data_IF_342916557474
#
_entry.id   IF_342916557474
#
_cell.length_a   1.000
_cell.length_b   1.000
_cell.length_c   1.000
_cell.angle_alpha   90.00
_cell.angle_beta   90.00
_cell.angle_gamma   90.00
#
_symmetry.space_group_name_H-M   'P 1'
#
loop_
_entity.id
_entity.type
_entity.pdbx_description
1 polymer ?
#
# COMPACT_ATOMS: atom_id res chain seq x y z
N UNK A 1 3.43 0.07 16.46
CA UNK A 1 2.71 0.18 15.03
C UNK A 1 3.04 -0.01 13.76
N UNK A 2 2.25 -1.11 13.38
CA UNK A 2 2.35 -1.25 11.39
C UNK A 2 1.39 -0.80 10.52
N UNK A 3 1.94 -0.29 9.57
CA UNK A 3 1.19 0.43 8.64
C UNK A 3 1.35 -0.42 7.51
N UNK A 4 0.24 -0.19 6.35
CA UNK A 4 0.32 -1.44 5.20
C UNK A 4 0.44 -0.64 4.13
N UNK A 5 0.65 -0.55 2.95
CA UNK A 5 0.78 0.25 1.64
C UNK A 5 0.58 -0.47 0.67
N UNK A 6 -0.09 0.08 -0.38
CA UNK A 6 0.13 -0.86 -1.52
C UNK A 6 0.09 0.42 -2.99
N UNK A 7 1.32 0.18 -3.91
CA UNK A 7 1.05 0.80 -5.22
C UNK A 7 1.42 0.02 -6.58
N UNK A 8 1.95 0.80 -7.57
CA UNK A 8 2.12 0.12 -8.73
C UNK A 8 3.06 0.66 -9.33
N UNK A 9 3.60 -0.41 -10.90
CA UNK A 9 4.53 0.26 -11.59
C UNK A 9 3.99 0.07 -13.01
N UNK A 10 3.30 1.26 -13.41
CA UNK A 10 2.52 1.12 -14.81
C UNK A 10 3.27 1.23 -16.20
N UNK A 11 3.03 0.24 -16.71
CA UNK A 11 3.91 0.51 -18.30
C UNK A 11 2.83 0.67 -19.33
N UNK A 12 3.12 1.25 -20.20
CA UNK A 12 2.24 1.69 -21.43
C UNK A 12 3.48 0.85 -22.63
N UNK A 13 2.56 0.77 -23.38
CA UNK A 13 3.47 0.09 -24.67
C UNK A 13 3.71 -1.14 -24.53
N UNK A 14 3.36 -2.12 -23.45
CA UNK A 14 4.10 -3.65 -22.82
C UNK A 14 4.19 -4.77 -24.42
N UNK A 15 3.10 -4.25 -25.27
CA UNK A 15 3.04 -4.84 -26.20
C UNK A 15 4.10 -4.71 -27.26
N UNK A 16 4.92 -3.75 -27.08
CA UNK A 16 5.60 -2.77 -28.31
C UNK A 16 7.36 -3.33 -27.78
N UNK A 17 8.03 -2.87 -28.73
CA UNK A 17 9.85 -2.87 -28.40
C UNK A 17 10.31 -2.41 -26.80
N UNK A 18 11.15 -2.77 -26.18
CA UNK A 18 10.95 -2.22 -24.97
C UNK A 18 11.65 -0.56 -24.94
N UNK A 19 12.15 -0.49 -26.07
CA UNK A 19 12.88 1.55 -26.32
C UNK A 19 11.48 2.16 -26.22
N UNK A 20 10.60 1.13 -26.63
CA UNK A 20 9.38 2.37 -26.75
C UNK A 20 8.55 2.23 -25.52
N UNK A 21 8.69 0.96 -24.36
CA UNK A 21 7.77 0.87 -23.53
C UNK A 21 8.51 2.30 -22.38
N UNK A 22 7.10 2.65 -21.70
CA UNK A 22 7.35 3.96 -20.34
C UNK A 22 6.44 3.67 -19.12
N UNK A 23 7.20 4.29 -18.22
CA UNK A 23 6.22 3.89 -16.90
C UNK A 23 6.09 4.96 -16.11
N UNK A 24 4.88 4.89 -15.63
CA UNK A 24 4.50 6.25 -14.62
C UNK A 24 5.15 6.37 -13.45
N UNK A 25 5.82 7.63 -12.74
CA UNK A 25 6.51 7.97 -11.99
C UNK A 25 5.77 9.30 -11.60
N UNK A 26 5.57 9.40 -10.20
CA UNK A 26 5.28 10.51 -9.38
C UNK A 26 6.52 11.16 -8.86
N UNK A 27 6.79 12.82 -9.19
CA UNK A 27 7.60 13.65 -8.34
C UNK A 27 6.52 14.25 -7.52
N UNK A 28 7.99 14.29 -5.74
CA UNK A 28 7.47 14.95 -5.20
C UNK A 28 8.96 15.95 -4.63
N UNK A 29 8.56 16.90 -4.68
CA UNK A 29 9.58 18.09 -3.81
C UNK A 29 9.88 17.92 -2.18
N UNK A 30 11.17 17.63 -2.25
CA UNK A 30 11.70 17.44 -0.60
C UNK A 30 12.01 18.71 -0.37
N UNK A 31 12.48 18.89 1.08
CA UNK A 31 12.76 20.29 1.96
C UNK A 31 13.49 20.95 1.62
N UNK A 32 14.28 20.69 0.58
CA UNK A 32 15.20 21.54 -0.23
C UNK A 32 14.88 21.51 -1.94
N UNK A 33 13.56 21.54 -1.63
CA UNK A 33 12.96 21.95 -3.68
C UNK A 33 13.79 20.80 -4.62
N UNK A 34 13.87 19.56 -4.70
CA UNK A 34 14.59 18.73 -5.19
C UNK A 34 13.63 18.04 -5.43
N UNK A 35 13.40 17.51 -7.03
CA UNK A 35 11.71 16.60 -7.24
C UNK A 35 13.00 15.20 -6.74
N UNK A 36 11.98 14.15 -6.17
CA UNK A 36 12.33 13.19 -6.05
C UNK A 36 11.48 12.04 -6.01
N UNK A 37 11.90 11.16 -7.51
CA UNK A 37 11.08 10.24 -8.25
C UNK A 37 10.41 9.24 -7.60
N UNK A 38 9.21 8.62 -7.63
CA UNK A 38 9.43 7.34 -6.86
C UNK A 38 7.22 6.79 -7.97
N UNK A 39 7.12 5.34 -6.97
CA UNK A 39 6.29 4.62 -7.83
C UNK A 39 5.33 5.31 -6.86
N UNK A 40 3.98 5.65 -8.10
CA UNK A 40 2.73 6.14 -7.21
C UNK A 40 2.51 4.50 -6.20
N UNK A 41 1.84 4.94 -4.52
CA UNK A 41 1.57 4.36 -3.86
C UNK A 41 1.04 4.80 -2.71
N UNK A 42 0.17 4.15 -1.65
CA UNK A 42 -0.75 4.61 -0.75
C UNK A 42 -1.20 3.80 0.35
N UNK A 43 -2.16 4.36 1.07
CA UNK A 43 -2.09 3.24 2.40
C UNK A 43 -3.35 2.34 1.78
N UNK A 44 -3.32 0.99 2.51
CA UNK A 44 -4.74 -0.34 2.35
C UNK A 44 -5.48 0.43 3.57
N UNK A 45 -6.42 0.89 2.38
CA UNK A 45 -8.29 1.00 3.45
C UNK A 45 -8.63 -0.31 3.75
N UNK A 46 -9.70 -0.16 5.23
CA UNK A 46 -10.46 -1.40 5.21
C UNK A 46 -11.33 -1.78 4.32
N UNK A 47 -11.35 -3.11 4.28
CA UNK A 47 -12.07 -3.76 3.20
C UNK A 47 -11.12 -3.84 1.82
N UNK A 48 -10.03 -2.93 1.64
CA UNK A 48 -9.23 -2.87 0.20
C UNK A 48 -8.15 -4.17 0.22
N UNK A 49 -7.69 -5.29 -0.85
CA UNK A 49 -6.66 -5.90 -0.77
C UNK A 49 -5.67 -4.85 -1.14
N UNK A 50 -4.20 -5.79 -1.04
CA UNK A 50 -3.25 -5.01 -1.68
C UNK A 50 -3.08 -4.79 -3.11
N UNK A 51 -3.90 -5.34 -3.93
CA UNK A 51 -4.14 -4.94 -5.16
C UNK A 51 -5.03 -4.21 -5.66
N UNK A 52 -5.98 -3.90 -4.95
CA UNK A 52 -6.94 -3.40 -5.01
C UNK A 52 -6.77 -1.79 -4.76
N UNK A 53 -5.84 -1.74 -3.71
CA UNK A 53 -5.61 -0.34 -2.97
C UNK A 53 -4.30 0.51 -4.04
N UNK A 54 -3.68 -0.83 -4.42
CA UNK A 54 -2.42 -0.52 -6.00
C UNK A 54 -3.10 0.41 -6.95
N UNK A 55 -4.16 -0.45 -7.81
CA UNK A 55 -5.18 0.25 -8.77
C UNK A 55 -5.75 1.58 -8.32
N UNK A 56 -6.47 1.90 -7.06
CA UNK A 56 -6.77 3.22 -6.68
C UNK A 56 -5.99 4.11 -6.32
N UNK A 57 -4.60 3.53 -5.93
CA UNK A 57 -3.70 4.78 -5.57
C UNK A 57 -2.94 5.26 -6.54
N UNK A 58 -2.64 4.23 -7.82
CA UNK A 58 -2.22 4.53 -8.94
C UNK A 58 -2.77 5.76 -10.07
N UNK A 59 -4.47 5.76 -10.18
CA UNK A 59 -5.59 6.17 -10.68
C UNK A 59 -6.19 7.91 -9.92
N UNK A 60 -5.65 7.68 -8.35
CA UNK A 60 -5.28 8.89 -7.44
C UNK A 60 -3.69 10.32 -7.56
N UNK A 61 -2.88 9.11 -7.64
CA UNK A 61 -1.57 9.95 -7.34
C UNK A 61 -1.39 10.14 -9.20
N UNK A 62 -1.84 9.57 -9.99
CA UNK A 62 -1.03 9.64 -11.55
C UNK A 62 -2.18 10.01 -12.66
N UNK A 63 -3.74 9.68 -12.44
CA UNK A 63 -4.92 10.16 -13.03
C UNK A 63 -5.02 9.10 -14.21
N UNK A 64 -4.18 7.65 -14.14
CA UNK A 64 -3.97 6.80 -15.00
C UNK A 64 -4.54 5.34 -14.42
N UNK A 65 -5.41 4.42 -15.09
CA UNK A 65 -5.81 3.48 -15.04
C UNK A 65 -4.38 1.84 -15.34
N UNK A 66 -4.27 1.01 -14.10
CA UNK A 66 -3.20 0.19 -14.41
C UNK A 66 -4.13 -1.07 -14.60
N UNK A 67 -4.01 -2.27 -14.93
CA UNK A 67 -3.92 -3.63 -14.98
C UNK A 67 -3.19 -4.50 -14.29
N UNK A 68 -3.44 -4.84 -12.94
CA UNK A 68 -2.35 -6.04 -11.85
C UNK A 68 -1.52 -6.83 -13.34
N UNK A 69 -0.87 -7.16 -13.01
CA UNK A 69 -0.15 -8.16 -13.63
C UNK A 69 0.88 -9.53 -13.39
N UNK A 70 1.63 -8.86 -12.13
CA UNK A 70 2.72 -9.55 -11.38
C UNK A 70 2.46 -8.71 -9.96
N UNK A 71 3.21 -9.32 -9.04
CA UNK A 71 4.07 -8.53 -8.24
C UNK A 71 5.10 -8.49 -8.11
N UNK A 72 5.33 -7.56 -7.98
CA UNK A 72 7.30 -7.16 -7.95
C UNK A 72 8.13 -7.29 -6.29
N UNK A 73 7.44 -7.40 -5.61
CA UNK A 73 7.81 -7.35 -4.20
C UNK A 73 7.09 -6.21 -3.19
N UNK A 74 7.97 -6.43 -2.08
CA UNK A 74 7.26 -5.71 -0.76
C UNK A 74 8.63 -4.97 -0.24
N UNK A 75 8.39 -3.90 0.01
CA UNK A 75 9.65 -2.94 0.46
C UNK A 75 8.98 -2.93 1.80
N UNK A 76 9.80 -3.06 2.62
CA UNK A 76 9.76 -2.63 4.20
C UNK A 76 10.67 -1.62 4.98
N UNK A 77 10.26 -0.84 5.79
CA UNK A 77 10.80 0.46 6.15
C UNK A 77 10.38 0.46 7.75
N UNK A 78 10.89 1.02 8.71
CA UNK A 78 11.11 2.01 9.87
C UNK A 78 11.16 3.39 9.62
N UNK A 79 10.50 4.09 10.31
CA UNK A 79 10.28 5.23 10.73
C UNK A 79 9.83 5.75 11.88
N UNK A 80 10.18 7.15 12.25
CA UNK A 80 9.51 7.92 13.75
C UNK A 80 8.22 8.43 13.03
N UNK A 81 7.49 8.70 13.80
CA UNK A 81 6.27 9.71 14.04
C UNK A 81 5.67 9.50 14.99
N UNK A 82 5.66 11.05 15.53
CA UNK A 82 5.04 11.78 17.05
C UNK A 82 5.58 10.79 17.97
N UNK A 83 7.23 10.42 18.23
CA UNK A 83 7.97 9.66 18.89
C UNK A 83 7.78 8.30 19.15
N UNK A 84 6.83 7.70 18.25
CA UNK A 84 7.03 6.44 18.20
C UNK A 84 7.37 5.62 17.01
N UNK A 85 8.00 4.62 17.04
CA UNK A 85 8.48 3.71 15.87
C UNK A 85 7.36 2.93 15.13
N UNK A 86 7.50 3.25 13.69
CA UNK A 86 6.36 2.66 12.80
C UNK A 86 7.09 1.92 11.74
N UNK A 87 6.78 0.38 11.98
CA UNK A 87 7.27 -0.89 10.83
C UNK A 87 6.01 -0.36 9.54
N UNK A 88 6.93 0.15 8.27
CA UNK A 88 6.14 0.09 6.98
C UNK A 88 5.88 -1.03 5.88
N UNK A 89 5.18 -1.77 5.88
CA UNK A 89 5.47 -2.74 4.65
C UNK A 89 4.65 -2.03 3.31
N UNK A 90 5.32 -2.18 2.27
CA UNK A 90 5.12 -1.57 0.73
C UNK A 90 4.84 -2.65 -0.07
N UNK A 91 3.33 -2.71 -0.72
CA UNK A 91 3.12 -4.08 -1.42
C UNK A 91 3.47 -2.97 -3.12
N UNK A 92 3.97 -3.89 -4.06
CA UNK A 92 4.24 -3.19 -5.28
C UNK A 92 3.80 -4.05 -6.36
N UNK A 93 3.13 -3.96 -7.46
CA UNK A 93 2.89 -4.62 -8.79
C UNK A 93 3.23 -3.97 -9.66
N UNK A 94 3.84 -5.12 -10.86
CA UNK A 94 3.54 -4.21 -12.67
C UNK A 94 2.69 -4.38 -12.99
N UNK A 95 2.10 -3.49 -13.46
CA UNK A 95 0.78 -3.32 -14.46
C UNK A 95 0.62 -3.04 -15.50
N UNK A 96 0.03 -3.00 -16.34
CA UNK A 96 -0.08 -2.95 -17.83
C UNK A 96 -1.30 -1.21 -17.59
N UNK A 97 -1.18 -0.47 -18.39
CA UNK A 97 -1.91 1.01 -18.75
C UNK A 97 -2.90 0.19 -19.52
N UNK A 98 -3.87 0.79 -18.97
CA UNK A 98 -5.38 0.51 -19.39
C UNK A 98 -6.11 1.61 -20.14
N UNK A 99 -6.37 2.65 -19.43
CA UNK A 99 -6.39 3.62 -19.90
C UNK A 99 -6.02 5.50 -19.16
N UNK A 100 -6.94 6.44 -19.31
CA UNK A 100 -6.62 7.60 -18.36
C UNK A 100 -5.42 8.61 -19.26
N UNK A 101 -5.27 9.67 -18.44
CA UNK A 101 -4.27 10.62 -18.86
C UNK A 101 -3.72 11.16 -17.62
N UNK A 102 -2.51 10.89 -17.99
CA UNK A 102 -1.32 11.71 -16.69
C UNK A 102 -2.00 12.99 -16.04
N UNK A 103 -2.21 13.47 -14.68
CA UNK A 103 -2.69 14.39 -14.20
C UNK A 103 -1.74 14.45 -12.57
N UNK A 104 -1.48 15.62 -12.54
CA UNK A 104 -0.89 15.77 -11.41
C UNK A 104 -1.88 16.75 -10.25
N UNK A 105 -3.51 16.34 -10.11
CA UNK A 105 -4.11 17.05 -9.34
C UNK A 105 -4.61 16.76 -7.85
N UNK A 106 -3.43 15.45 -7.43
CA UNK A 106 -3.34 15.03 -6.16
C UNK A 106 -2.37 16.23 -5.64
N UNK A 107 -2.71 16.74 -4.29
CA UNK A 107 -1.76 17.76 -3.65
C UNK A 107 -0.42 17.30 -2.96
N UNK A 108 -0.60 15.88 -2.85
CA UNK A 108 0.85 15.10 -2.34
C UNK A 108 1.80 15.31 -3.74
N UNK A 109 1.26 15.59 -4.71
CA UNK A 109 2.22 15.41 -5.93
C UNK A 109 2.94 16.76 -7.00
N UNK A 110 3.72 16.73 -6.76
CA UNK A 110 4.41 17.70 -8.30
C UNK A 110 3.91 17.77 -9.26
N UNK A 111 4.82 16.73 -9.67
CA UNK A 111 4.56 16.06 -11.30
C UNK A 111 4.52 14.82 -11.49
N UNK A 112 4.00 14.20 -12.91
CA UNK A 112 3.87 12.99 -12.78
C UNK A 112 4.28 12.81 -14.41
N UNK A 113 5.12 11.84 -14.58
CA UNK A 113 5.67 11.65 -16.07
C UNK A 113 5.47 10.32 -16.77
N UNK A 114 5.66 10.33 -17.77
CA UNK A 114 5.98 9.11 -18.24
C UNK A 114 7.65 9.15 -18.71
N UNK A 115 8.26 7.76 -18.16
CA UNK A 115 9.62 7.97 -17.71
C UNK A 115 10.07 5.97 -18.78
N UNK A 116 11.43 6.49 -19.45
CA UNK A 116 11.60 5.42 -20.69
C UNK A 116 11.52 4.03 -19.77
N UNK A 117 11.51 2.69 -19.75
CA UNK A 117 11.63 2.09 -19.03
C UNK A 117 13.32 1.75 -18.77
N UNK A 118 13.97 2.14 -19.75
CA UNK A 118 15.50 2.08 -19.45
C UNK A 118 16.00 3.10 -18.49
N UNK A 119 15.27 4.21 -18.50
CA UNK A 119 15.86 5.16 -17.55
C UNK A 119 15.56 5.56 -15.91
N UNK A 120 14.29 4.19 -15.76
CA UNK A 120 13.89 3.99 -14.54
C UNK A 120 15.00 4.01 -12.96
N UNK A 121 16.02 3.09 -13.38
CA UNK A 121 16.84 2.84 -12.20
C UNK A 121 17.55 4.58 -11.77
N UNK A 122 17.85 5.16 -13.06
CA UNK A 122 18.93 6.60 -12.85
C UNK A 122 17.56 7.57 -12.81
N UNK A 123 16.24 7.24 -12.58
CA UNK A 123 15.35 8.08 -11.97
C UNK A 123 14.80 8.04 -10.47
N UNK A 124 14.43 7.12 -10.30
CA UNK A 124 13.74 6.71 -8.69
C UNK A 124 14.99 6.86 -7.92
N UNK A 125 14.24 7.65 -6.63
CA UNK A 125 15.09 8.53 -6.12
C UNK A 125 15.62 6.94 -4.79
N UNK A 126 14.58 6.17 -4.82
CA UNK A 126 14.78 5.32 -3.33
C UNK A 126 15.63 3.41 -3.73
N UNK A 127 16.42 3.55 -3.49
CA UNK A 127 17.47 2.13 -3.86
C UNK A 127 16.15 0.95 -3.71
N UNK A 128 15.65 1.27 -3.01
CA UNK A 128 14.66 -0.45 -3.05
C UNK A 128 13.63 -0.35 -3.95
N UNK A 129 13.29 0.65 -4.22
CA UNK A 129 12.42 1.08 -5.38
C UNK A 129 13.31 0.50 -7.24
N UNK A 130 14.63 1.02 -6.83
CA UNK A 130 15.59 0.51 -8.16
C UNK A 130 15.14 -1.11 -8.00
N UNK A 131 15.62 -1.44 -7.35
CA UNK A 131 15.21 -3.06 -7.30
C UNK A 131 14.40 -3.71 -7.52
N UNK A 132 13.06 -3.05 -7.70
CA UNK A 132 11.59 -3.11 -8.00
C UNK A 132 11.41 -2.94 -9.59
N UNK A 133 12.67 -1.77 -9.87
CA UNK A 133 12.01 -1.77 -11.28
C UNK A 133 13.03 -3.09 -12.13
N UNK A 134 14.20 -3.31 -11.55
CA UNK A 134 14.91 -4.82 -11.94
C UNK A 134 14.35 -5.75 -11.92
N UNK A 135 13.31 -6.34 -10.92
CA UNK A 135 12.26 -7.02 -11.60
C UNK A 135 11.71 -6.63 -12.00
N UNK A 136 10.90 -5.53 -12.25
CA UNK A 136 9.83 -5.27 -13.48
C UNK A 136 10.43 -5.98 -14.86
N UNK A 137 11.93 -5.23 -15.15
CA UNK A 137 12.78 -5.63 -16.61
C UNK A 137 12.52 -7.05 -17.05
N UNK A 138 12.88 -7.93 -15.86
CA UNK A 138 12.75 -9.13 -16.20
C UNK A 138 11.79 -9.45 -16.28
N UNK A 139 10.54 -9.27 -15.88
CA UNK A 139 9.22 -10.23 -15.40
C UNK A 139 8.65 -9.67 -17.19
N UNK A 140 8.97 -8.16 -17.91
CA UNK A 140 8.40 -7.92 -19.03
C UNK A 140 9.71 -8.45 -20.34
N UNK A 141 10.75 -8.72 -20.04
CA UNK A 141 11.12 -9.90 -20.67
C UNK A 141 10.85 -11.16 -21.20
N UNK A 142 10.38 -11.83 -19.92
CA UNK A 142 9.61 -13.03 -19.49
C UNK A 142 8.13 -13.02 -20.20
N UNK A 143 7.41 -11.92 -20.29
CA UNK A 143 5.95 -11.29 -20.90
C UNK A 143 6.50 -11.21 -22.77
N UNK A 144 7.36 -10.54 -22.62
CA UNK A 144 7.99 -10.70 -24.40
C UNK A 144 7.84 -11.97 -24.89
N UNK A 145 8.97 -12.69 -24.51
CA UNK A 145 9.49 -13.92 -24.95
C UNK A 145 8.31 -15.26 -25.05
N UNK A 146 7.55 -15.14 -23.91
CA UNK A 146 6.65 -16.27 -23.14
C UNK A 146 5.04 -15.80 -23.23
N UNK A 147 5.12 -14.35 -22.84
CA UNK A 147 3.44 -14.20 -22.95
C UNK A 147 3.18 -14.64 -21.68
N UNK A 148 1.93 -13.80 -21.32
CA UNK A 148 1.37 -13.71 -19.82
C UNK A 148 1.89 -15.26 -18.97
N UNK A 149 1.66 -16.53 -19.40
CA UNK A 149 1.75 -17.43 -18.96
C UNK A 149 3.04 -17.74 -17.69
N UNK A 150 4.06 -16.88 -18.56
CA UNK A 150 5.69 -17.20 -17.82
C UNK A 150 5.67 -15.89 -16.53
N UNK A 151 4.61 -15.09 -16.17
CA UNK A 151 4.40 -14.40 -15.07
C UNK A 151 3.72 -15.10 -13.81
N UNK A 152 4.21 -14.72 -13.19
CA UNK A 152 3.87 -15.50 -11.54
C UNK A 152 2.37 -15.03 -11.13
N UNK A 153 1.99 -16.73 -10.83
CA UNK A 153 0.64 -16.43 -9.98
C UNK A 153 0.87 -15.06 -9.07
N UNK A 154 0.06 -14.68 -8.97
CA UNK A 154 -0.17 -13.14 -7.78
C UNK A 154 -0.41 -13.89 -6.48
N UNK A 155 0.81 -13.83 -5.26
CA UNK A 155 0.16 -14.04 -4.38
C UNK A 155 -1.63 -14.16 -3.46
N UNK A 156 -1.76 -14.40 -3.17
CA UNK A 156 -3.06 -14.57 -1.95
C UNK A 156 -2.99 -12.88 -1.79
N UNK A 157 -4.11 -12.74 -1.44
CA UNK A 157 -4.39 -11.35 -0.96
C UNK A 157 -5.92 -10.87 -0.28
N UNK A 158 -5.91 -10.95 1.00
CA UNK A 158 -6.91 -10.87 1.54
C UNK A 158 -7.31 -9.15 2.10
N UNK A 159 -8.55 -8.67 2.12
CA UNK A 159 -9.45 -7.41 2.66
C UNK A 159 -8.42 -7.30 3.80
N UNK A 160 -8.13 -6.04 3.77
CA UNK A 160 -7.69 -5.49 5.53
C UNK A 160 -8.72 -5.57 6.13
N UNK A 161 -8.62 -6.36 7.36
CA UNK A 161 -9.71 -6.40 8.65
C UNK A 161 -9.25 -4.99 9.56
N UNK A 162 -10.67 -4.57 10.27
CA UNK A 162 -10.49 -3.64 11.07
C UNK A 162 -9.79 -4.25 12.43
N UNK A 163 -9.09 -3.39 13.12
CA UNK A 163 -8.26 -4.11 14.34
C UNK A 163 -10.02 -4.18 15.41
N UNK A 164 -10.01 -5.62 15.86
CA UNK A 164 -11.00 -6.00 16.92
C UNK A 164 -10.33 -4.99 18.33
N UNK A 165 -11.18 -4.09 18.22
CA UNK A 165 -11.24 -3.55 19.72
C UNK A 165 -12.06 -4.26 21.06
N UNK A 166 -10.94 -5.58 21.17
CA UNK A 166 -11.53 -6.16 22.07
C UNK A 166 -11.73 -5.20 23.30
N UNK A 167 -13.39 -4.94 23.83
CA UNK A 167 -13.82 -4.21 24.78
C UNK A 167 -13.75 -5.49 25.77
N UNK A 168 -12.87 -5.00 26.78
CA UNK A 168 -13.18 -6.06 27.86
C UNK A 168 -14.54 -5.43 28.62
N UNK A 169 -15.71 -5.72 28.29
CA UNK A 169 -16.66 -5.84 29.18
C UNK A 169 -16.81 -6.60 30.80
N UNK A 170 -16.02 -5.65 31.77
CA UNK A 170 -16.14 -6.34 32.98
C UNK A 170 -17.36 -6.45 33.67
N UNK A 171 -17.68 -7.91 33.42
CA UNK A 171 -18.76 -8.70 33.94
C UNK A 171 -18.89 -7.97 35.40
N UNK A 172 -19.65 -6.98 35.42
CA UNK A 172 -20.07 -6.72 37.09
C UNK A 172 -21.08 -8.21 37.47
N UNK A 173 -20.52 -8.66 38.57
CA UNK A 173 -20.82 -9.94 39.45
C UNK A 173 -21.85 -8.77 40.28
N UNK A 174 -23.11 -9.05 40.53
CA UNK A 174 -23.73 -8.44 41.59
C UNK A 174 -23.47 -9.19 42.45
N UNK A 175 -22.72 -8.19 44.11
CA UNK A 175 -22.54 -8.80 45.57
C UNK A 175 -23.95 -9.27 46.04
N UNK A 176 -24.57 -10.26 45.72
CA UNK A 176 -25.71 -10.91 46.59
C UNK A 176 -25.04 -10.89 48.30
N UNK A 177 -25.22 -9.75 48.92
CA UNK A 177 -25.53 -9.33 49.98
C UNK A 177 -26.71 -9.61 50.47
N UNK A 178 -27.27 -11.05 51.55
CA UNK A 178 -28.37 -10.94 52.04
C UNK A 178 -28.37 -9.92 53.58
N UNK A 179 -29.30 -9.62 54.02
CA UNK A 179 -28.99 -8.87 55.05
C UNK A 179 -29.70 -9.71 56.03
N UNK A 180 -28.79 -9.81 57.07
CA UNK A 180 -28.90 -10.88 58.40
C UNK A 180 -29.78 -10.07 59.35
N UNK A 181 -30.75 -10.86 59.44
CA UNK A 181 -31.57 -9.78 60.75
C UNK A 181 -31.62 -9.99 61.90
N UNK A 182 -31.13 -9.24 62.57
CA UNK A 182 -31.33 -8.94 64.09
C UNK A 182 -32.27 -9.11 64.94
N UNK A 183 -32.39 -10.37 65.50
CA UNK A 183 -33.90 -10.30 66.42
C UNK A 183 -33.39 -9.78 67.62
N UNK A 184 -34.09 -8.56 67.93
CA UNK A 184 -34.17 -7.75 69.20
C UNK A 184 -35.04 -8.66 70.51
N UNK A 185 -34.65 -8.93 71.28
CA UNK A 185 -35.30 -8.98 72.61
C UNK A 185 -35.63 -7.48 73.35
N UNK A 186 -36.82 -7.29 73.68
CA UNK A 186 -36.82 -6.06 74.33
C UNK A 186 -36.99 -6.26 76.05
N UNK A 187 -37.01 -5.72 76.44
CA UNK A 187 -37.53 -5.65 78.32
C UNK A 187 -38.45 -4.94 78.47
N UNK A 188 -39.30 -5.85 79.52
CA UNK A 188 -40.35 -5.04 80.46
C UNK A 188 -39.87 -5.27 81.62
N UNK A 189 -40.45 -4.71 82.53
CA UNK A 189 -41.51 -3.53 82.48
C UNK A 189 -41.13 -2.07 83.13
#
# INVERSE_FOLDING_TARGET
MHETSAGGLVVNGIDRPRAEQVAALIGRLDRRGRMLWSLPKGHIEVGETAEQTAIREVAEETGIQGRVLAALGKIDYWFVTDGRRVHKTVHHYLMRFHGGQLCDDDVEVAEVAWVPIAELRSRLAYADERRLADVADRLLDALHSDGQAALPPLPPSAPRRRPQTHSHARSHRPDNRTPRRKSGRGPSP
#
